data_IF_870140950844
#
_entry.id   IF_870140950844
#
_cell.length_a   1.000
_cell.length_b   1.000
_cell.length_c   1.000
_cell.angle_alpha   90.00
_cell.angle_beta   90.00
_cell.angle_gamma   90.00
#
_symmetry.space_group_name_H-M   'P 1'
#
loop_
_entity.id
_entity.type
_entity.pdbx_description
1 polymer ?
#
# COMPACT_ATOMS: atom_id res chain seq x y z
N UNK A 1 13.12 -17.39 -2.30
CA UNK A 1 13.50 -17.66 -1.38
C UNK A 1 11.91 -17.15 -0.30
N UNK A 2 10.88 -17.77 0.58
CA UNK A 2 10.20 -16.96 1.36
C UNK A 2 11.08 -16.33 2.25
N UNK A 3 10.38 -15.18 2.76
CA UNK A 3 10.93 -14.11 4.25
C UNK A 3 9.74 -14.92 5.17
N UNK A 4 10.71 -15.05 6.05
CA UNK A 4 10.15 -14.97 7.14
C UNK A 4 10.71 -14.35 8.47
N UNK A 5 9.97 -13.01 8.80
CA UNK A 5 10.28 -11.84 9.52
C UNK A 5 9.38 -11.83 10.77
N UNK A 6 10.50 -12.29 11.89
CA UNK A 6 9.91 -12.46 13.51
C UNK A 6 10.27 -11.32 14.25
N UNK A 7 9.72 -10.47 14.37
CA UNK A 7 10.00 -9.09 15.31
C UNK A 7 10.18 -9.27 16.38
N UNK A 8 9.60 -9.95 17.25
CA UNK A 8 9.78 -10.23 18.88
C UNK A 8 9.16 -8.81 19.40
N UNK A 9 8.05 -8.18 18.65
CA UNK A 9 7.67 -7.32 19.57
C UNK A 9 8.72 -5.66 19.53
N UNK A 10 9.62 -5.52 18.65
CA UNK A 10 11.01 -4.92 18.47
C UNK A 10 10.31 -3.69 17.55
N UNK A 11 10.93 -2.39 17.99
CA UNK A 11 10.63 -1.42 16.98
C UNK A 11 11.48 -1.10 16.27
N UNK A 12 11.15 -1.02 15.06
CA UNK A 12 12.60 -0.16 14.25
C UNK A 12 12.03 1.42 14.00
N UNK A 13 12.92 1.94 14.10
CA UNK A 13 12.64 3.68 13.88
C UNK A 13 13.48 3.90 13.28
N UNK A 14 12.96 5.46 12.85
CA UNK A 14 13.99 6.38 11.71
C UNK A 14 14.12 5.41 10.27
N UNK A 15 12.99 4.82 9.81
CA UNK A 15 13.43 4.37 8.66
C UNK A 15 13.62 4.72 7.45
N UNK A 16 15.07 5.88 7.38
CA UNK A 16 14.93 6.83 6.16
C UNK A 16 16.18 6.71 5.09
N UNK A 17 15.69 5.47 3.96
CA UNK A 17 16.80 5.64 3.08
C UNK A 17 17.25 7.21 2.35
N UNK A 18 17.89 7.31 2.26
CA UNK A 18 18.06 8.74 1.44
C UNK A 18 18.13 8.50 -0.50
N UNK A 19 18.57 7.20 -0.41
CA UNK A 19 18.51 7.16 -1.88
C UNK A 19 18.28 5.52 -1.88
N UNK A 20 16.82 5.02 -2.97
CA UNK A 20 16.59 3.93 -3.68
C UNK A 20 17.02 3.96 -5.04
N UNK A 21 18.46 3.41 -5.22
CA UNK A 21 18.96 3.92 -6.81
C UNK A 21 19.38 2.53 -7.11
N UNK A 22 19.20 1.61 -8.07
CA UNK A 22 19.30 0.20 -8.54
C UNK A 22 21.16 -0.04 -9.04
N UNK A 23 21.35 -1.01 -9.21
CA UNK A 23 22.72 -1.57 -8.69
C UNK A 23 23.38 -0.55 -10.24
N UNK A 24 22.79 -0.38 -11.29
CA UNK A 24 23.49 0.85 -11.98
C UNK A 24 23.28 2.20 -12.24
N UNK A 25 22.59 2.77 -10.87
CA UNK A 25 22.88 3.71 -10.96
C UNK A 25 22.34 4.60 -11.24
N UNK A 26 21.53 3.92 -12.71
CA UNK A 26 20.80 4.38 -13.58
C UNK A 26 19.15 4.59 -13.20
N UNK A 27 19.20 3.34 -13.00
CA UNK A 27 17.47 2.70 -12.67
C UNK A 27 16.67 3.07 -11.39
N UNK A 28 16.22 3.55 -10.91
CA UNK A 28 15.10 4.21 -9.81
C UNK A 28 14.80 2.61 -9.33
N UNK A 29 14.96 2.54 -8.11
CA UNK A 29 14.37 1.21 -7.32
C UNK A 29 12.92 1.47 -7.48
N UNK A 30 12.34 0.70 -7.84
CA UNK A 30 10.72 0.20 -8.57
C UNK A 30 10.06 -0.12 -7.07
N UNK A 31 10.68 -0.30 -5.97
CA UNK A 31 9.90 -0.39 -4.73
C UNK A 31 10.55 0.02 -3.21
N UNK A 32 10.62 1.15 -3.33
CA UNK A 32 11.48 1.45 -2.38
C UNK A 32 10.39 1.12 -0.59
N UNK A 33 11.23 0.43 -0.06
CA UNK A 33 10.40 0.28 1.42
C UNK A 33 11.39 -0.43 2.26
N UNK A 34 11.06 -1.56 3.35
CA UNK A 34 11.46 -2.17 4.06
C UNK A 34 12.34 -3.56 3.61
N UNK A 35 10.98 -3.94 2.56
CA UNK A 35 11.05 -4.93 1.96
C UNK A 35 10.33 -4.68 0.47
N UNK A 36 11.61 -4.84 -0.42
CA UNK A 36 10.81 -4.07 -1.88
C UNK A 36 9.66 -5.23 -2.19
N UNK A 37 10.21 -6.47 -2.35
CA UNK A 37 8.67 -7.55 -2.03
C UNK A 37 9.05 -8.38 -1.41
N UNK A 38 7.97 -8.66 -0.35
CA UNK A 38 7.80 -9.73 0.80
C UNK A 38 6.81 -10.44 0.43
N UNK A 39 7.76 -11.95 0.25
CA UNK A 39 6.38 -12.79 0.41
C UNK A 39 7.01 -13.76 1.55
N UNK A 40 6.01 -15.09 1.82
CA UNK A 40 5.98 -15.34 3.38
C UNK A 40 5.72 -14.92 4.38
N UNK A 41 6.18 -14.70 5.13
CA UNK A 41 5.55 -13.94 6.80
C UNK A 41 6.25 -13.20 7.13
N UNK A 42 5.67 -12.04 7.76
CA UNK A 42 5.99 -10.73 8.44
C UNK A 42 5.41 -10.65 9.64
N UNK A 43 6.19 -11.07 11.51
CA UNK A 43 4.79 -10.67 12.16
C UNK A 43 5.69 -10.06 13.43
N UNK A 44 4.91 -9.15 14.20
CA UNK A 44 5.18 -8.62 15.54
C UNK A 44 6.23 -8.03 15.74
N UNK A 45 5.92 -6.43 14.87
CA UNK A 45 6.94 -5.32 14.45
C UNK A 45 6.26 -4.38 14.77
N UNK A 46 7.07 -3.16 15.26
CA UNK A 46 6.54 -1.90 14.82
C UNK A 46 7.81 -1.13 14.05
N UNK A 47 7.21 -0.27 12.95
CA UNK A 47 8.02 0.26 12.43
C UNK A 47 7.51 2.07 12.29
N UNK A 48 8.52 2.71 13.18
CA UNK A 48 7.81 4.02 13.53
C UNK A 48 8.59 4.99 13.09
N UNK A 49 8.10 6.51 12.73
CA UNK A 49 8.58 7.73 12.45
C UNK A 49 9.64 7.28 11.02
N UNK A 50 9.07 6.78 10.11
CA UNK A 50 9.50 6.54 8.72
C UNK A 50 9.08 6.86 7.18
N UNK A 51 10.49 7.46 6.80
CA UNK A 51 9.67 8.26 5.65
C UNK A 51 10.88 7.98 4.59
N UNK A 52 9.81 7.79 3.47
CA UNK A 52 10.13 7.72 1.81
C UNK A 52 9.98 8.47 1.31
N UNK A 53 10.97 9.05 0.48
CA UNK A 53 10.69 10.13 -0.79
C UNK A 53 11.13 9.32 -2.13
N UNK A 54 10.30 9.05 -2.96
CA UNK A 54 10.53 9.17 -4.09
C UNK A 54 9.85 9.18 -5.29
N UNK A 55 9.90 10.07 -6.36
CA UNK A 55 9.64 11.43 -7.38
C UNK A 55 9.65 10.26 -8.49
N UNK A 56 9.57 8.92 -8.76
CA UNK A 56 9.49 8.30 -9.64
C UNK A 56 8.29 7.88 -10.10
N UNK A 57 7.79 7.79 -11.52
CA UNK A 57 6.19 7.17 -12.20
C UNK A 57 5.75 6.50 -11.86
N UNK A 58 6.72 5.46 -11.30
CA UNK A 58 6.22 3.95 -11.60
C UNK A 58 6.18 3.23 -10.32
N UNK A 59 6.53 3.58 -9.04
CA UNK A 59 6.95 2.84 -8.15
C UNK A 59 5.81 3.00 -6.92
N UNK A 60 5.80 1.25 -6.82
CA UNK A 60 4.66 0.92 -5.42
C UNK A 60 5.70 1.20 -4.51
N UNK A 61 4.98 2.12 -3.41
CA UNK A 61 5.66 2.57 -2.54
C UNK A 61 4.92 2.40 -1.34
N UNK A 62 5.29 1.63 -0.36
CA UNK A 62 4.91 1.59 0.91
C UNK A 62 6.06 1.32 1.94
N UNK A 63 5.89 1.37 3.14
CA UNK A 63 7.07 1.69 4.68
C UNK A 63 7.59 0.10 4.61
N UNK A 64 6.32 -0.95 4.86
CA UNK A 64 6.15 -2.62 4.91
C UNK A 64 6.98 -3.11 3.59
N UNK A 65 6.66 -2.90 2.69
CA UNK A 65 6.74 -3.15 1.74
C UNK A 65 5.97 -2.61 0.40
N UNK A 66 7.40 -2.47 -0.82
CA UNK A 66 6.37 -2.51 -1.97
C UNK A 66 5.44 -3.03 -2.96
N UNK A 67 5.69 -4.57 -2.66
CA UNK A 67 4.97 -5.30 -2.70
C UNK A 67 4.72 -6.15 -1.37
N UNK A 68 3.16 -6.49 -1.07
CA UNK A 68 3.04 -7.81 -0.37
C UNK A 68 2.33 -8.76 -1.11
N UNK A 69 2.88 -9.86 -1.28
CA UNK A 69 2.86 -11.20 -2.13
C UNK A 69 2.93 -10.97 -3.49
N UNK A 70 2.83 -12.02 -4.09
CA UNK A 70 3.29 -11.97 -6.01
C UNK A 70 2.66 -13.10 -6.30
N UNK A 71 2.83 -13.04 -7.76
CA UNK A 71 2.13 -14.14 -8.39
C UNK A 71 3.18 -13.95 -9.89
N UNK A 72 3.84 -14.87 -9.88
CA UNK A 72 5.33 -15.38 -10.85
C UNK A 72 4.58 -16.57 -11.53
N UNK A 73 4.58 -16.53 -12.61
CA UNK A 73 4.40 -17.57 -13.78
C UNK A 73 3.40 -18.21 -13.01
N UNK A 74 2.22 -17.32 -12.91
CA UNK A 74 1.38 -17.79 -12.35
C UNK A 74 0.67 -19.02 -11.25
N UNK A 75 1.72 -18.99 -10.12
CA UNK A 75 2.17 -19.69 -8.86
C UNK A 75 2.23 -18.19 -7.88
N UNK A 76 1.52 -18.42 -7.26
CA UNK A 76 0.63 -17.33 -5.87
C UNK A 76 1.79 -17.49 -4.64
N UNK A 77 2.70 -16.71 -4.36
CA UNK A 77 3.58 -16.73 -3.51
C UNK A 77 3.04 -15.57 -2.79
N UNK A 78 2.12 -16.23 -1.60
CA UNK A 78 1.47 -15.24 -1.17
C UNK A 78 2.45 -14.55 0.26
N UNK A 79 1.80 -13.41 1.04
CA UNK A 79 2.45 -12.70 1.82
C UNK A 79 1.65 -12.76 3.18
N UNK A 80 1.95 -12.99 4.29
CA UNK A 80 1.31 -13.64 5.64
C UNK A 80 1.75 -12.02 6.70
N UNK A 81 0.99 -11.13 7.05
CA UNK A 81 1.19 -10.15 7.91
C UNK A 81 0.21 -10.01 9.12
N UNK A 82 0.79 -10.18 10.19
CA UNK A 82 0.56 -10.33 11.62
C UNK A 82 0.99 -9.40 12.49
N UNK A 83 0.25 -8.56 13.68
CA UNK A 83 0.48 -7.60 14.69
C UNK A 83 1.59 -6.60 13.82
N UNK A 84 1.66 -6.35 12.89
CA UNK A 84 2.80 -5.06 12.24
C UNK A 84 1.96 -3.75 12.40
N UNK A 85 2.83 -2.74 12.89
CA UNK A 85 2.32 -1.45 12.96
C UNK A 85 2.95 -0.54 12.54
N UNK A 86 2.61 0.15 11.35
CA UNK A 86 3.45 1.10 10.91
C UNK A 86 2.79 2.72 11.36
N UNK A 87 3.43 3.51 12.39
CA UNK A 87 3.09 4.53 12.99
C UNK A 87 4.04 5.74 12.67
N UNK A 88 3.25 6.99 12.64
CA UNK A 88 3.93 8.12 12.21
C UNK A 88 5.06 8.35 10.93
N UNK A 89 4.73 7.39 9.61
CA UNK A 89 5.20 6.95 8.59
C UNK A 89 5.15 8.87 8.09
N UNK A 90 5.73 8.86 7.07
CA UNK A 90 5.57 9.60 5.65
C UNK A 90 6.46 9.43 4.24
N UNK A 91 5.29 8.93 3.35
CA UNK A 91 5.21 8.66 2.20
C UNK A 91 5.33 10.13 1.05
N UNK A 92 6.18 10.52 0.16
CA UNK A 92 6.20 11.32 -0.78
C UNK A 92 6.66 10.57 -2.33
N UNK A 93 5.34 10.75 -3.12
CA UNK A 93 5.70 9.51 -4.45
C UNK A 93 4.59 9.55 -5.33
N UNK A 94 4.25 9.22 -6.46
CA UNK A 94 3.40 9.50 -7.52
C UNK A 94 2.25 8.41 -7.77
N UNK A 95 2.73 7.07 -7.66
CA UNK A 95 1.68 6.11 -7.80
C UNK A 95 1.56 4.45 -7.08
N UNK A 96 0.43 4.45 -6.70
CA UNK A 96 0.72 3.23 -5.74
C UNK A 96 1.02 3.23 -4.54
N UNK A 97 -0.04 4.35 -3.81
CA UNK A 97 1.39 4.71 -2.66
C UNK A 97 0.40 4.14 -1.64
N UNK A 98 0.73 3.54 -0.41
CA UNK A 98 0.39 2.89 1.36
C UNK A 98 1.16 3.26 1.79
N UNK A 99 0.64 3.45 3.38
CA UNK A 99 1.98 3.78 4.41
C UNK A 99 2.11 2.26 4.74
N UNK A 100 1.27 1.18 4.23
CA UNK A 100 1.63 0.12 4.68
C UNK A 100 2.37 -0.96 3.95
N UNK A 101 1.51 -0.69 2.58
CA UNK A 101 2.09 -1.39 1.12
C UNK A 101 2.02 -0.83 0.00
N UNK A 102 2.51 -0.82 -0.79
CA UNK A 102 2.57 -0.20 -2.41
C UNK A 102 1.31 -0.40 -2.90
N UNK A 103 1.90 -2.06 -3.58
CA UNK A 103 0.86 -3.23 -3.72
C UNK A 103 0.75 -4.19 -3.39
N UNK A 104 -0.64 -4.36 -2.91
CA UNK A 104 -0.98 -6.46 -2.36
C UNK A 104 -1.05 -7.24 -3.54
N UNK A 105 -0.45 -8.07 -3.50
CA UNK A 105 -0.75 -9.02 -4.69
C UNK A 105 -0.96 -10.76 -4.22
N UNK A 106 -2.07 -11.02 -3.79
CA UNK A 106 -2.13 -12.25 -2.74
C UNK A 106 -1.85 -12.26 -1.41
N UNK A 107 -2.32 -11.13 -0.25
CA UNK A 107 -1.77 -10.72 0.79
C UNK A 107 -2.84 -10.82 1.71
N UNK A 108 -2.59 -11.29 3.10
CA UNK A 108 -3.29 -11.51 4.29
C UNK A 108 -2.49 -10.57 5.18
N UNK A 109 -3.70 -9.14 5.81
CA UNK A 109 -2.86 -9.06 6.90
C UNK A 109 -3.95 -8.46 7.96
N UNK A 110 -3.47 -9.02 9.35
CA UNK A 110 -4.30 -9.20 10.73
C UNK A 110 -3.79 -8.48 11.25
N UNK A 111 -4.33 -7.94 12.31
CA UNK A 111 -4.23 -6.57 13.43
C UNK A 111 -3.12 -5.76 13.10
N UNK A 112 -3.29 -5.09 12.24
CA UNK A 112 -2.14 -4.61 10.84
C UNK A 112 -2.71 -3.02 11.27
N UNK A 113 -2.19 -1.62 11.55
CA UNK A 113 -2.15 -0.43 11.55
C UNK A 113 -1.08 0.09 10.87
N UNK A 114 -1.29 1.01 10.04
CA UNK A 114 -0.91 2.09 9.34
C UNK A 114 -1.21 3.37 9.81
N UNK A 115 -0.19 4.53 10.45
CA UNK A 115 -0.44 5.88 10.70
C UNK A 115 0.51 7.30 9.72
N UNK A 116 0.06 8.14 9.59
CA UNK A 116 1.02 9.29 8.79
C UNK A 116 0.27 10.00 8.04
N UNK A 117 1.00 10.12 7.02
CA UNK A 117 1.06 10.95 5.60
C UNK A 117 1.69 10.42 4.41
N UNK A 118 0.44 10.82 3.17
CA UNK A 118 1.43 10.60 1.82
C UNK A 118 1.02 11.82 1.13
N UNK A 119 1.82 12.77 0.87
CA UNK A 119 1.95 13.61 0.00
C UNK A 119 1.96 12.74 -1.43
N UNK A 120 0.93 13.91 -2.39
CA UNK A 120 1.19 12.45 -4.00
C UNK A 120 1.79 14.16 -5.26
N UNK A 121 2.72 13.64 -5.61
CA UNK A 121 3.66 13.97 -6.33
C UNK A 121 2.57 14.08 -7.92
N UNK A 122 3.26 14.49 -8.60
CA UNK A 122 2.75 14.77 -10.24
C UNK A 122 2.56 13.50 -11.31
N UNK A 123 1.28 12.98 -11.36
CA UNK A 123 0.93 11.86 -11.59
C UNK A 123 1.08 11.81 -13.51
N UNK A 124 1.68 10.52 -13.68
CA UNK A 124 1.64 10.44 -15.24
C UNK A 124 0.42 9.65 -15.19
N UNK A 125 0.13 8.65 -14.60
CA UNK A 125 -0.83 7.69 -14.90
C UNK A 125 -1.72 7.69 -13.50
N UNK A 126 -2.97 7.09 -14.13
CA UNK A 126 -4.04 7.02 -12.61
C UNK A 126 -3.27 5.81 -11.62
N UNK A 127 -3.15 6.27 -10.36
CA UNK A 127 -2.45 5.27 -9.22
C UNK A 127 -3.96 4.81 -8.19
N UNK A 128 -3.48 3.86 -7.40
CA UNK A 128 -4.27 3.81 -6.05
C UNK A 128 -3.41 4.36 -5.02
N UNK A 129 -4.15 5.47 -4.29
CA UNK A 129 -3.78 5.93 -3.10
C UNK A 129 -4.33 5.85 -1.76
N UNK A 130 -3.56 4.75 -0.92
CA UNK A 130 -4.85 4.04 -0.05
C UNK A 130 -3.44 4.35 1.52
N UNK A 131 -4.36 4.84 2.41
CA UNK A 131 -4.03 4.91 3.84
C UNK A 131 -3.20 3.45 4.45
N UNK A 132 -3.68 2.13 4.08
CA UNK A 132 -3.03 1.38 4.32
C UNK A 132 -2.42 0.55 3.42
N UNK A 133 -2.87 0.37 1.95
CA UNK A 133 -2.66 -0.14 0.41
C UNK A 133 -3.12 0.63 -0.54
N UNK A 134 -2.06 1.18 -1.15
CA UNK A 134 -2.29 1.95 -2.32
C UNK A 134 -3.46 1.30 -3.71
N UNK A 135 -2.64 -0.03 -4.43
CA UNK A 135 -3.73 -0.66 -4.90
C UNK A 135 -3.32 -2.31 -4.50
N UNK A 136 -4.53 -3.04 -4.61
CA UNK A 136 -4.59 -4.58 -4.08
C UNK A 136 -5.21 -5.33 -5.39
N UNK A 137 -4.95 -6.80 -5.70
CA UNK A 137 -4.98 -7.96 -6.95
C UNK A 137 -4.70 -8.93 -6.29
N UNK A 138 -5.27 -9.95 -7.03
CA UNK A 138 -5.01 -11.21 -6.34
C UNK A 138 -6.05 -11.51 -5.05
N UNK A 139 -5.43 -12.28 -4.27
CA UNK A 139 -6.53 -12.70 -3.17
C UNK A 139 -5.78 -11.99 -2.22
N UNK A 140 -6.40 -11.24 -1.71
CA UNK A 140 -5.94 -10.03 -0.46
C UNK A 140 -7.10 -9.69 0.58
N UNK A 141 -6.94 -10.24 1.56
CA UNK A 141 -7.61 -9.92 3.02
C UNK A 141 -6.54 -9.33 4.05
N UNK A 142 -7.64 -7.95 4.53
CA UNK A 142 -7.33 -7.19 5.68
C UNK A 142 -8.06 -7.73 7.06
N UNK A 143 -7.76 -7.89 7.87
CA UNK A 143 -8.57 -8.13 9.01
C UNK A 143 -8.22 -7.31 10.14
N UNK A 144 -8.98 -7.01 11.12
CA UNK A 144 -8.65 -6.15 12.24
C UNK A 144 -7.58 -5.04 11.66
N UNK A 145 -7.58 -4.37 10.66
CA UNK A 145 -6.46 -3.33 10.30
C UNK A 145 -7.20 -2.09 10.25
N UNK A 146 -6.26 -0.86 10.96
CA UNK A 146 -6.25 0.19 10.79
C UNK A 146 -5.72 1.04 10.21
N UNK A 147 -6.12 2.35 9.46
CA UNK A 147 -5.48 3.48 9.16
C UNK A 147 -5.93 4.74 9.22
N UNK A 148 -5.20 5.67 9.66
CA UNK A 148 -5.36 6.97 10.03
C UNK A 148 -4.10 7.67 9.48
N UNK A 149 -4.58 8.19 7.81
CA UNK A 149 -4.08 8.84 6.52
C UNK A 149 -4.77 10.42 6.57
N UNK A 150 -3.24 11.34 6.26
CA UNK A 150 -3.24 12.83 5.65
C UNK A 150 -3.22 12.78 4.84
N UNK A 151 -3.58 12.87 3.61
CA UNK A 151 -3.67 13.47 2.32
C UNK A 151 -2.96 14.79 2.15
N UNK A 152 -2.13 14.72 1.12
CA UNK A 152 -1.68 16.16 0.64
C UNK A 152 -1.61 16.04 -0.72
N UNK A 153 -1.45 16.88 -1.89
CA UNK A 153 -0.57 16.87 -2.78
C UNK A 153 0.59 17.95 -3.12
N UNK A 154 1.29 17.66 -3.71
CA UNK A 154 2.48 18.79 -3.85
C UNK A 154 2.46 20.20 -5.09
N UNK A 155 1.44 19.54 -5.52
CA UNK A 155 1.40 20.01 -7.08
C UNK A 155 -0.62 19.58 -7.65
N UNK A 156 -1.16 20.30 -8.85
CA UNK A 156 -1.85 20.75 -9.07
C UNK A 156 -1.92 19.32 -10.10
N UNK A 157 -2.65 18.52 -9.48
CA UNK A 157 -2.85 16.73 -9.65
C UNK A 157 -3.81 16.84 -11.47
N UNK A 158 -3.30 17.08 -12.65
CA UNK A 158 -3.93 17.16 -13.30
C UNK A 158 -4.99 15.87 -14.19
N UNK A 159 -4.58 14.66 -13.73
CA UNK A 159 -4.68 13.20 -14.17
C UNK A 159 -6.03 12.81 -12.58
N UNK A 160 -6.73 11.60 -13.20
CA UNK A 160 -7.22 11.17 -12.37
C UNK A 160 -6.87 10.02 -11.39
N UNK A 161 -7.07 9.80 -10.29
CA UNK A 161 -6.48 8.92 -9.45
C UNK A 161 -7.36 8.49 -7.99
N UNK A 162 -7.17 7.54 -7.05
CA UNK A 162 -8.10 6.83 -6.45
C UNK A 162 -7.66 7.35 -5.43
N UNK A 163 -8.28 7.47 -3.91
CA UNK A 163 -8.36 7.37 -2.85
C UNK A 163 -8.91 7.06 -1.84
N UNK A 164 -8.57 6.21 -0.90
CA UNK A 164 -9.47 5.31 0.07
C UNK A 164 -8.42 5.19 1.06
N UNK A 165 -9.05 5.82 2.27
CA UNK A 165 -8.66 4.89 3.83
C UNK A 165 -8.15 4.31 3.63
N UNK A 166 -8.24 2.61 3.59
CA UNK A 166 -7.30 1.54 3.64
C UNK A 166 -6.84 1.43 2.66
N UNK A 167 -7.98 1.35 1.50
CA UNK A 167 -7.29 0.88 -0.17
C UNK A 167 -7.65 1.83 -1.32
N UNK A 168 -6.36 2.40 -1.96
CA UNK A 168 -6.80 3.22 -3.07
C UNK A 168 -7.58 2.45 -4.46
N UNK A 169 -7.23 1.81 -4.45
CA UNK A 169 -7.45 0.63 -6.08
C UNK A 169 -7.36 -0.69 -5.99
N UNK A 170 -8.97 -1.25 -6.25
CA UNK A 170 -8.76 -2.75 -6.10
C UNK A 170 -8.83 -3.21 -7.89
N UNK A 171 -7.91 -4.04 -8.04
CA UNK A 171 -8.06 -4.08 -9.48
C UNK A 171 -8.24 -5.73 -9.45
N UNK A 172 -8.29 -6.20 -10.98
CA UNK A 172 -7.82 -7.42 -11.34
C UNK A 172 -6.54 -7.36 -12.47
N UNK A 173 -5.67 -8.37 -12.13
CA UNK A 173 -4.49 -8.45 -12.47
C UNK A 173 -5.12 -8.78 -14.20
N UNK A 174 -4.85 -8.00 -15.20
CA UNK A 174 -5.29 -8.39 -16.66
C UNK A 174 -4.38 -9.48 -16.97
N UNK A 175 -5.24 -10.36 -17.72
CA UNK A 175 -4.84 -11.96 -18.32
C UNK A 175 -4.89 -12.83 -16.94
N UNK A 176 -5.14 -12.35 -15.67
CA UNK A 176 -5.15 -13.78 -14.82
C UNK A 176 -6.97 -14.21 -14.32
N UNK A 177 -6.96 -15.24 -14.10
CA UNK A 177 -8.12 -15.77 -14.04
C UNK A 177 -8.73 -15.24 -13.12
N UNK A 178 -9.89 -14.30 -13.30
CA UNK A 178 -10.84 -13.60 -12.36
C UNK A 178 -11.31 -14.03 -11.35
N UNK A 179 -11.09 -15.72 -11.37
CA UNK A 179 -12.05 -15.86 -10.00
C UNK A 179 -10.93 -16.35 -9.31
N UNK A 180 -10.14 -15.99 -9.11
CA UNK A 180 -8.95 -16.02 -8.03
C UNK A 180 -9.07 -14.46 -7.44
N UNK A 181 -9.01 -13.40 -8.00
CA UNK A 181 -9.18 -12.27 -7.46
C UNK A 181 -10.46 -12.36 -6.65
N UNK A 182 -9.75 -12.38 -5.40
CA UNK A 182 -10.86 -11.96 -3.76
C UNK A 182 -10.17 -10.79 -3.18
N UNK A 183 -11.13 -9.72 -2.78
CA UNK A 183 -11.40 -8.76 -1.58
C UNK A 183 -11.69 -9.02 -0.42
N UNK A 184 -11.39 -9.31 0.84
CA UNK A 184 -11.76 -8.92 1.99
C UNK A 184 -11.04 -8.35 2.73
N UNK A 185 -11.99 -7.42 3.41
CA UNK A 185 -11.90 -5.73 4.31
C UNK A 185 -12.89 -6.39 5.32
N UNK A 186 -12.91 -7.01 6.09
CA UNK A 186 -13.34 -7.28 7.52
C UNK A 186 -12.88 -6.35 8.70
N UNK A 187 -13.78 -6.08 9.77
CA UNK A 187 -13.17 -5.38 11.08
C UNK A 187 -12.14 -4.04 10.78
N UNK A 188 -11.86 -3.12 9.49
CA UNK A 188 -11.24 -2.48 9.64
C UNK A 188 -12.09 -1.26 9.41
N UNK A 189 -10.65 0.03 9.92
CA UNK A 189 -11.54 1.21 10.03
C UNK A 189 -10.37 2.26 9.68
N UNK A 190 -11.05 2.73 8.84
CA UNK A 190 -10.32 4.02 8.02
C UNK A 190 -10.28 6.04 9.09
N UNK A 191 -9.66 6.20 9.16
CA UNK A 191 -9.19 7.59 9.42
C UNK A 191 -8.97 8.43 8.90
N UNK A 192 -8.48 10.04 8.92
CA UNK A 192 -7.84 10.97 8.70
C UNK A 192 -8.13 12.05 7.32
N UNK A 193 -7.63 12.11 6.73
CA UNK A 193 -8.04 13.58 5.83
C UNK A 193 -7.98 13.17 4.54
N UNK A 194 -9.06 13.07 3.88
CA UNK A 194 -8.67 12.54 2.33
C UNK A 194 -9.23 13.44 1.15
N UNK A 195 -9.45 14.58 1.83
CA UNK A 195 -9.44 15.94 0.50
C UNK A 195 -8.49 16.66 0.41
N UNK A 196 -7.91 17.20 -0.88
CA UNK A 196 -7.59 18.23 -1.38
C UNK A 196 -8.03 19.08 -2.64
N UNK A 197 -7.94 20.53 -2.01
CA UNK A 197 -8.63 21.17 -3.40
C UNK A 197 -7.91 21.30 -5.02
N UNK A 198 -6.77 20.79 -5.06
CA UNK A 198 -5.75 20.47 -5.95
C UNK A 198 -6.10 19.57 -6.43
N UNK A 199 -7.16 18.69 -6.99
CA UNK A 199 -7.57 17.74 -7.58
C UNK A 199 -8.96 18.18 -8.50
N UNK A 200 -8.53 17.21 -9.65
CA UNK A 200 -9.53 17.42 -11.02
C UNK A 200 -10.44 16.42 -11.37
N UNK A 201 -10.06 15.34 -10.78
CA UNK A 201 -10.80 13.91 -11.63
C UNK A 201 -10.27 12.74 -10.55
N UNK A 202 -11.59 12.20 -9.63
CA UNK A 202 -10.60 11.29 -8.82
C UNK A 202 -12.02 10.42 -8.15
N UNK A 203 -11.76 9.26 -7.70
CA UNK A 203 -12.76 8.44 -7.02
C UNK A 203 -11.90 8.50 -5.35
N UNK A 204 -12.84 8.95 -4.75
CA UNK A 204 -12.70 9.30 -2.99
C UNK A 204 -13.34 7.97 -2.71
N UNK A 205 -12.95 7.52 -1.51
CA UNK A 205 -13.89 6.65 -0.36
C UNK A 205 -13.77 6.53 0.61
N UNK A 206 -14.12 6.88 1.75
CA UNK A 206 -13.71 6.68 3.62
C UNK A 206 -12.98 5.02 3.59
N UNK A 207 -13.08 4.13 2.87
CA UNK A 207 -12.80 3.01 2.93
C UNK A 207 -12.09 2.52 1.55
N UNK A 208 -12.45 2.39 0.76
CA UNK A 208 -11.77 2.06 -0.80
C UNK A 208 -12.26 2.70 -1.84
N UNK A 209 -11.37 3.65 -2.43
CA UNK A 209 -11.26 4.46 -3.46
C UNK A 209 -12.19 3.80 -4.93
N UNK A 210 -12.01 2.99 -5.17
CA UNK A 210 -11.84 2.29 -6.67
C UNK A 210 -12.20 1.13 -6.51
N UNK A 211 -13.31 0.51 -6.41
CA UNK A 211 -13.37 -1.29 -6.71
C UNK A 211 -13.71 -1.53 -7.92
N UNK A 212 -12.97 -2.66 -8.49
CA UNK A 212 -12.68 -2.68 -9.79
C UNK A 212 -12.67 -4.67 -9.36
N UNK A 213 -12.61 -5.42 -8.57
CA UNK A 213 -12.53 -6.58 -8.35
C UNK A 213 -13.98 -6.71 -8.62
N UNK A 214 -14.34 -8.18 -8.82
CA UNK A 214 -16.10 -9.04 -8.93
C UNK A 214 -16.15 -9.38 -7.68
N UNK A 215 -15.38 -9.85 -7.37
CA UNK A 215 -15.45 -11.00 -5.83
C UNK A 215 -14.61 -9.64 -4.81
N UNK A 216 -15.70 -8.91 -4.03
CA UNK A 216 -15.36 -7.95 -2.99
C UNK A 216 -16.24 -8.22 -1.79
N UNK A 217 -16.04 -8.40 -0.85
CA UNK A 217 -16.81 -8.33 0.55
C UNK A 217 -16.05 -7.36 1.55
N UNK A 218 -16.89 -6.88 1.89
CA UNK A 218 -16.34 -5.55 3.11
C UNK A 218 -17.48 -5.94 4.03
N UNK A 219 -16.96 -6.01 5.28
CA UNK A 219 -17.94 -6.31 6.28
C UNK A 219 -17.66 -5.87 7.69
N UNK A 220 -18.68 -5.35 8.61
CA UNK A 220 -18.15 -4.70 10.08
C UNK A 220 -16.69 -3.56 9.67
N UNK A 221 -16.96 -2.53 8.92
CA UNK A 221 -15.75 -2.04 8.65
C UNK A 221 -16.38 -0.47 8.06
N UNK A 222 -15.72 0.71 8.34
CA UNK A 222 -16.12 1.91 8.66
C UNK A 222 -15.18 3.08 8.09
#
# INVERSE_FOLDING_TARGET
RQIHFEGNGKTISNFAPESFVGDDQTTPASYPSLFGVLYGSCKNVTIKDAKIIKDAETAAIGILGGYLGTVQNNISMPANIENVHVINAEIVGKSDLGLFGGQSRDATCINCTATGKIVIGNMANSGGNGGFIGRAAGKTVFENCTSDVHYSASVNLGKSFRLGGILGYAATIGGSDLTRDKLVIKRCSAAGTLFNDKYSSQAVGGLVGYMGMPNAEITESF
#
